data_IF_957164612547
#
_entry.id   IF_957164612547
#
_cell.length_a   1.000
_cell.length_b   1.000
_cell.length_c   1.000
_cell.angle_alpha   90.00
_cell.angle_beta   90.00
_cell.angle_gamma   90.00
#
_symmetry.space_group_name_H-M   'P 1'
#
loop_
_entity.id
_entity.type
_entity.pdbx_description
1 polymer ?
#
# COMPACT_ATOMS: atom_id res chain seq x y z
N UNK A 1 7.40 -14.38 7.16
CA UNK A 1 8.78 -14.97 8.31
C UNK A 1 9.63 -13.78 8.09
N UNK A 2 9.01 -12.82 9.12
CA UNK A 2 9.62 -11.39 9.85
C UNK A 2 10.62 -11.25 10.37
N UNK A 3 11.19 -12.39 11.20
CA UNK A 3 11.98 -12.41 12.18
C UNK A 3 12.94 -12.62 11.64
N UNK A 4 12.95 -13.52 10.45
CA UNK A 4 14.51 -13.24 9.25
C UNK A 4 14.58 -12.50 8.60
N UNK A 5 13.38 -11.52 8.61
CA UNK A 5 14.20 -10.42 7.22
C UNK A 5 14.86 -8.87 8.16
N UNK A 6 15.75 -8.63 7.37
CA UNK A 6 15.89 -7.31 8.08
C UNK A 6 14.82 -6.04 7.26
N UNK A 7 13.87 -6.22 8.77
CA UNK A 7 12.89 -5.04 8.93
C UNK A 7 13.31 -3.60 9.14
N UNK A 8 12.47 -2.99 8.46
CA UNK A 8 12.81 -1.07 9.20
C UNK A 8 13.27 -0.62 10.53
N UNK A 9 12.32 -1.27 11.50
CA UNK A 9 12.50 -1.21 12.62
C UNK A 9 13.67 -2.05 13.42
N UNK A 10 14.10 -3.20 12.86
CA UNK A 10 15.45 -3.70 13.41
C UNK A 10 16.43 -2.51 12.75
N UNK A 11 16.57 -2.15 11.54
CA UNK A 11 17.97 -1.63 11.04
C UNK A 11 17.78 -0.52 11.91
N UNK A 12 17.17 0.37 12.37
CA UNK A 12 16.83 1.74 12.88
C UNK A 12 17.47 1.50 14.44
N UNK A 13 16.81 0.34 15.28
CA UNK A 13 17.70 0.21 16.44
C UNK A 13 19.01 0.14 16.49
N UNK A 14 19.22 -0.59 15.28
CA UNK A 14 21.04 -1.01 15.25
C UNK A 14 21.81 0.78 15.31
N UNK A 15 20.57 1.89 15.42
CA UNK A 15 20.94 3.24 15.06
C UNK A 15 20.92 3.99 16.17
N UNK A 16 19.96 3.58 17.22
CA UNK A 16 19.50 3.81 18.49
C UNK A 16 18.10 4.50 18.06
N UNK A 17 17.68 4.05 17.55
CA UNK A 17 15.97 4.81 17.54
C UNK A 17 15.46 3.73 18.33
N UNK A 18 14.22 4.23 18.81
CA UNK A 18 13.12 3.69 19.27
C UNK A 18 11.93 3.81 18.64
N UNK A 19 11.15 2.71 18.78
CA UNK A 19 10.18 2.34 17.38
C UNK A 19 8.84 1.71 18.25
N UNK A 20 7.76 2.25 17.69
CA UNK A 20 6.49 2.32 18.43
C UNK A 20 5.49 1.79 17.01
N UNK A 21 5.23 0.24 17.68
CA UNK A 21 4.03 -0.39 16.08
C UNK A 21 2.54 0.18 16.91
N UNK A 22 1.54 0.79 15.98
CA UNK A 22 0.74 1.29 16.23
C UNK A 22 -0.33 0.64 15.21
N UNK A 23 -2.25 0.35 15.17
CA UNK A 23 -2.49 0.06 14.08
C UNK A 23 -2.92 -1.72 13.72
N UNK A 24 -2.73 -1.32 12.67
CA UNK A 24 -2.22 -3.18 11.70
C UNK A 24 -1.93 -3.79 11.78
N UNK A 25 -1.49 -4.97 12.03
CA UNK A 25 -0.01 -5.59 12.02
C UNK A 25 -0.85 -6.86 12.24
N UNK A 26 0.22 -8.03 10.96
CA UNK A 26 -0.47 -9.33 10.80
C UNK A 26 1.18 -10.12 11.10
N UNK A 27 2.06 -9.70 11.59
CA UNK A 27 3.19 -10.44 11.85
C UNK A 27 3.00 -11.30 13.73
N UNK A 28 1.52 -11.14 14.15
CA UNK A 28 1.68 -11.67 15.65
C UNK A 28 2.25 -10.43 16.68
N UNK A 29 3.44 -10.42 17.72
CA UNK A 29 3.88 -9.94 18.43
C UNK A 29 4.81 -8.61 17.63
N UNK A 30 3.94 -7.17 17.97
CA UNK A 30 4.85 -6.12 17.35
C UNK A 30 6.55 -6.11 17.58
N UNK A 31 7.25 -7.52 18.50
CA UNK A 31 8.17 -7.36 18.55
C UNK A 31 8.96 -8.35 17.69
N UNK A 32 8.18 -9.26 16.93
CA UNK A 32 8.77 -9.68 15.52
C UNK A 32 9.09 -8.79 14.51
N UNK A 33 8.35 -7.57 14.81
CA UNK A 33 9.17 -7.15 13.24
C UNK A 33 9.81 -6.14 14.02
N UNK A 34 11.09 -5.70 15.44
CA UNK A 34 11.70 -5.77 15.80
C UNK A 34 11.42 -4.05 16.00
N UNK A 35 10.08 -4.10 16.22
CA UNK A 35 9.64 -2.92 17.18
C UNK A 35 9.72 -3.00 19.28
N UNK A 36 10.54 -1.69 19.41
CA UNK A 36 11.03 -1.34 20.97
C UNK A 36 10.10 -1.38 21.46
N UNK A 37 8.14 -0.83 21.41
CA UNK A 37 7.23 -0.92 21.83
C UNK A 37 6.41 -1.00 20.71
N UNK A 38 4.93 -1.23 21.29
CA UNK A 38 3.73 -1.45 20.44
C UNK A 38 2.32 -2.09 21.01
N UNK A 39 1.81 -1.86 20.56
CA UNK A 39 -0.23 -2.43 20.87
C UNK A 39 -0.32 -3.30 20.61
N UNK A 40 0.65 -4.30 19.66
CA UNK A 40 -0.27 -5.87 19.18
C UNK A 40 0.65 -6.30 20.07
N UNK A 41 -0.25 -7.53 20.57
CA UNK A 41 -0.15 -8.80 21.29
C UNK A 41 -0.01 -10.19 20.40
N UNK A 42 -0.56 -10.21 19.37
CA UNK A 42 -0.72 -11.29 18.31
C UNK A 42 -1.64 -11.83 17.76
N UNK A 43 -2.60 -11.33 18.15
CA UNK A 43 -3.99 -11.94 17.44
C UNK A 43 -4.78 -11.09 16.09
N UNK A 44 -5.28 -11.64 15.56
CA UNK A 44 -5.89 -11.20 14.23
C UNK A 44 -6.42 -9.35 14.11
N UNK A 45 -5.52 -8.89 12.80
CA UNK A 45 -5.67 -7.49 12.44
C UNK A 45 -4.74 -6.21 13.44
N UNK A 46 -4.38 -7.22 14.27
CA UNK A 46 -3.63 -5.75 15.38
C UNK A 46 -4.08 -5.53 16.73
N UNK A 47 -4.95 -6.65 16.93
CA UNK A 47 -5.69 -6.50 18.44
C UNK A 47 -5.81 -5.33 18.84
N UNK A 48 -5.40 -4.55 20.24
CA UNK A 48 -5.81 -2.94 20.97
C UNK A 48 -4.72 -2.22 19.92
N UNK A 49 -3.99 -2.18 18.89
CA UNK A 49 -3.34 -1.20 18.06
C UNK A 49 -4.60 -0.81 17.17
N UNK A 50 -5.42 -1.82 16.85
CA UNK A 50 -6.82 -1.15 16.21
C UNK A 50 -7.76 -0.20 16.80
N UNK A 51 -7.24 0.28 17.94
CA UNK A 51 -8.05 1.30 18.64
C UNK A 51 -7.63 2.63 18.22
N UNK A 52 -5.97 2.81 18.05
CA UNK A 52 -5.38 3.87 17.67
C UNK A 52 -6.20 4.78 16.65
N UNK A 53 -6.27 5.96 16.69
CA UNK A 53 -6.98 7.01 16.13
C UNK A 53 -8.93 7.18 15.84
N UNK A 54 -9.18 5.67 16.16
CA UNK A 54 -10.19 5.54 16.79
C UNK A 54 -10.76 6.04 17.64
N UNK A 55 -10.32 6.19 19.03
CA UNK A 55 -9.84 6.05 20.64
C UNK A 55 -8.73 7.24 20.84
N UNK A 56 -7.90 7.65 20.10
CA UNK A 56 -7.00 8.77 20.17
C UNK A 56 -6.18 8.75 19.52
N UNK A 57 -5.19 9.39 20.58
CA UNK A 57 -3.88 9.24 19.61
C UNK A 57 -2.41 9.13 21.26
N UNK A 58 -3.27 8.63 22.43
CA UNK A 58 -2.32 9.15 23.46
C UNK A 58 -0.95 8.21 23.56
N UNK A 59 -1.22 6.85 22.68
CA UNK A 59 -0.46 5.98 22.70
C UNK A 59 0.71 6.13 22.10
N UNK A 60 0.83 7.31 21.01
CA UNK A 60 1.60 6.85 20.31
C UNK A 60 2.54 9.08 21.07
N UNK A 61 1.69 9.40 21.62
CA UNK A 61 2.30 10.42 21.93
C UNK A 61 2.97 10.25 22.97
N UNK A 62 2.72 9.79 24.18
CA UNK A 62 3.14 8.88 25.28
C UNK A 62 4.59 8.44 25.02
N UNK A 63 4.50 7.81 24.05
CA UNK A 63 5.83 6.79 23.28
C UNK A 63 6.88 7.76 22.96
N UNK A 64 6.26 9.08 21.99
CA UNK A 64 7.29 10.09 21.56
C UNK A 64 7.64 11.05 22.29
N UNK A 65 7.13 11.31 23.84
CA UNK A 65 7.48 11.94 24.85
C UNK A 65 8.30 11.00 25.68
N UNK A 66 8.05 9.91 25.89
CA UNK A 66 9.51 9.18 25.98
C UNK A 66 10.64 8.84 25.12
N UNK A 67 10.65 8.95 24.04
CA UNK A 67 11.99 8.81 23.34
C UNK A 67 12.58 10.33 23.58
N UNK A 68 12.22 10.99 23.63
CA UNK A 68 12.24 12.59 23.53
C UNK A 68 13.21 12.83 25.41
N UNK A 69 12.44 12.32 26.61
CA UNK A 69 12.88 11.39 27.46
C UNK A 69 14.26 11.30 27.55
N UNK A 70 14.17 9.94 26.74
CA UNK A 70 15.54 9.04 26.57
C UNK A 70 16.52 9.76 25.59
N UNK A 71 16.51 11.22 24.95
CA UNK A 71 17.31 11.39 23.84
C UNK A 71 17.43 10.71 23.17
N UNK A 72 16.27 10.19 22.80
CA UNK A 72 16.44 8.37 21.49
C UNK A 72 15.50 9.25 20.44
N UNK A 73 16.38 9.54 18.81
CA UNK A 73 15.25 9.10 17.73
C UNK A 73 14.56 8.20 17.87
N UNK A 74 13.31 8.49 17.20
CA UNK A 74 12.10 7.36 17.15
C UNK A 74 11.39 7.14 15.63
N UNK A 75 10.85 5.87 15.49
CA UNK A 75 10.25 5.63 14.46
C UNK A 75 8.49 5.20 14.91
N UNK A 76 7.84 5.81 14.26
CA UNK A 76 6.14 5.58 14.37
C UNK A 76 5.75 4.84 13.40
N UNK A 77 5.33 3.79 13.59
CA UNK A 77 4.39 2.95 12.36
C UNK A 77 2.99 3.16 12.77
N UNK A 78 2.19 4.44 12.34
CA UNK A 78 0.70 4.72 12.44
C UNK A 78 -0.22 3.91 11.22
N UNK A 79 -0.68 3.34 11.65
CA UNK A 79 -1.60 2.22 10.65
C UNK A 79 -2.87 1.52 11.57
N UNK A 80 -3.71 2.72 11.34
CA UNK A 80 -4.77 2.68 12.18
C UNK A 80 -6.00 2.20 11.09
N UNK A 81 -6.73 1.43 11.99
CA UNK A 81 -8.42 0.99 11.09
C UNK A 81 -8.97 1.79 10.27
N UNK A 82 -8.28 2.79 10.25
CA UNK A 82 -9.26 3.79 9.46
C UNK A 82 -8.65 3.96 8.00
N UNK A 83 -9.30 4.03 7.04
CA UNK A 83 -11.12 4.00 7.04
C UNK A 83 -11.89 2.78 6.60
N UNK A 84 -10.70 1.53 7.13
CA UNK A 84 -11.54 0.43 6.98
C UNK A 84 -12.76 0.32 7.57
N UNK A 85 -13.49 -0.62 6.94
CA UNK A 85 -15.37 -0.94 7.80
C UNK A 85 -14.82 -1.64 9.13
N UNK A 86 -15.63 -1.29 10.28
CA UNK A 86 -17.36 -0.91 9.74
C UNK A 86 -17.23 0.42 9.57
N UNK A 87 -17.84 0.72 8.63
CA UNK A 87 -18.11 2.71 7.71
C UNK A 87 -18.92 3.08 9.44
N UNK A 88 -18.19 3.48 10.23
CA UNK A 88 -19.37 3.95 11.50
C UNK A 88 -18.50 5.32 11.93
N UNK A 89 -18.52 6.00 11.05
CA UNK A 89 -18.19 7.27 11.32
C UNK A 89 -18.83 8.05 12.66
N UNK A 90 -18.25 9.41 13.46
CA UNK A 90 -19.06 10.49 14.22
C UNK A 90 -20.18 10.80 13.18
N UNK A 91 -20.93 11.43 14.17
CA UNK A 91 -22.35 11.54 13.29
C UNK A 91 -21.98 12.99 12.75
N UNK A 92 -21.40 13.97 13.20
CA UNK A 92 -20.99 15.43 12.68
C UNK A 92 -20.44 14.82 11.15
N UNK A 93 -19.47 13.89 11.16
CA UNK A 93 -18.93 13.66 10.00
C UNK A 93 -19.82 13.28 8.95
N UNK A 94 -20.40 12.36 9.73
CA UNK A 94 -21.55 11.92 8.71
C UNK A 94 -22.30 12.40 7.81
N UNK A 95 -23.06 13.02 8.88
CA UNK A 95 -24.15 14.27 8.31
C UNK A 95 -23.07 15.23 7.14
N UNK A 96 -22.30 16.06 7.62
CA UNK A 96 -21.66 16.20 6.63
C UNK A 96 -21.22 16.22 4.91
N UNK A 97 -21.38 14.70 5.07
CA UNK A 97 -21.10 13.97 3.35
C UNK A 97 -22.54 13.55 2.95
N UNK A 98 -23.41 13.47 4.61
CA UNK A 98 -24.94 12.70 3.67
C UNK A 98 -25.45 13.82 2.96
N UNK A 99 -25.05 15.38 3.06
CA UNK A 99 -25.72 16.23 2.35
C UNK A 99 -25.12 16.54 1.25
N UNK A 100 -24.21 15.57 0.53
CA UNK A 100 -23.51 15.78 -0.57
C UNK A 100 -23.30 14.62 -1.75
N UNK A 101 -23.99 13.66 -1.04
CA UNK A 101 -24.30 12.53 -1.84
C UNK A 101 -26.14 11.87 -1.66
N UNK A 102 -26.40 11.06 -2.47
CA UNK A 102 -27.44 10.96 -2.36
C UNK A 102 -27.49 9.11 -1.64
N UNK A 103 -26.31 8.88 -1.48
CA UNK A 103 -25.78 7.47 -1.04
C UNK A 103 -24.83 7.31 0.54
N UNK A 104 -25.68 6.32 1.20
CA UNK A 104 -25.45 6.46 2.77
C UNK A 104 -24.23 6.15 2.79
N UNK A 105 -24.21 4.80 1.54
CA UNK A 105 -23.10 3.91 1.82
C UNK A 105 -21.17 4.99 1.51
N UNK A 106 -21.91 5.86 0.56
CA UNK A 106 -20.91 6.54 0.11
C UNK A 106 -20.12 7.59 1.14
N UNK A 107 -21.36 8.07 1.56
CA UNK A 107 -21.05 9.09 2.74
C UNK A 107 -20.33 8.82 3.91
N UNK A 108 -21.09 7.32 4.31
CA UNK A 108 -20.32 6.92 5.24
C UNK A 108 -18.73 6.64 5.17
N UNK A 109 -18.25 6.25 4.13
CA UNK A 109 -16.65 6.13 3.80
C UNK A 109 -16.28 7.76 3.58
N UNK A 110 -16.72 8.15 2.93
CA UNK A 110 -15.79 10.03 2.78
C UNK A 110 -15.94 10.73 4.41
N UNK A 111 -16.98 10.03 5.22
CA UNK A 111 -16.29 10.60 6.72
C UNK A 111 -15.50 9.93 7.58
N UNK A 112 -14.99 8.37 6.84
CA UNK A 112 -14.06 7.78 7.72
C UNK A 112 -13.22 8.01 7.27
N UNK A 113 -12.61 8.29 6.08
CA UNK A 113 -11.42 9.29 5.27
C UNK A 113 -11.21 10.30 6.11
N UNK A 114 -12.22 11.35 5.82
CA UNK A 114 -11.63 12.88 6.47
C UNK A 114 -11.88 12.10 8.10
N UNK A 115 -12.43 11.19 8.72
CA UNK A 115 -12.07 11.13 9.80
C UNK A 115 -10.63 10.63 10.10
N UNK A 116 -9.95 9.92 9.03
CA UNK A 116 -8.48 9.40 8.80
C UNK A 116 -7.57 10.97 9.03
N UNK A 117 -7.89 11.67 7.80
CA UNK A 117 -7.69 12.71 7.72
C UNK A 117 -7.06 13.78 9.16
N UNK A 118 -8.20 13.85 9.71
CA UNK A 118 -8.21 14.46 11.08
C UNK A 118 -6.87 13.66 12.07
N UNK A 119 -6.96 12.43 12.32
CA UNK A 119 -6.22 12.19 12.92
C UNK A 119 -4.54 12.38 12.70
N UNK A 120 -4.35 12.10 10.84
CA UNK A 120 -3.27 12.66 10.38
C UNK A 120 -2.93 13.76 10.97
N UNK A 121 -3.76 15.21 11.18
CA UNK A 121 -3.58 16.34 10.99
C UNK A 121 -3.00 16.46 12.75
N UNK A 122 -3.53 15.38 13.90
CA UNK A 122 -3.74 15.38 15.22
C UNK A 122 -2.11 15.24 15.39
N UNK A 123 -1.95 14.32 15.08
CA UNK A 123 -0.16 13.54 14.87
C UNK A 123 0.22 15.03 14.40
N UNK A 124 0.43 15.60 13.12
CA UNK A 124 1.35 16.44 12.66
C UNK A 124 1.28 17.85 13.40
N UNK A 125 0.24 18.41 13.87
CA UNK A 125 -0.19 19.06 15.16
C UNK A 125 0.71 19.10 16.52
N UNK A 126 0.83 18.22 16.50
CA UNK A 126 1.65 17.41 17.82
C UNK A 126 3.30 17.81 17.75
N UNK A 127 3.94 17.20 16.44
CA UNK A 127 5.13 17.16 16.14
C UNK A 127 5.20 18.96 15.82
N UNK A 128 4.38 19.23 15.48
CA UNK A 128 4.46 21.07 15.16
C UNK A 128 4.52 21.26 16.65
N UNK A 129 3.95 21.56 17.94
CA UNK A 129 3.67 22.33 19.04
C UNK A 129 4.94 21.77 20.02
N UNK A 130 5.46 20.38 20.11
CA UNK A 130 6.24 19.75 20.37
C UNK A 130 8.36 20.42 19.57
N UNK A 131 7.84 21.10 18.38
CA UNK A 131 9.45 21.57 17.52
C UNK A 131 9.87 20.79 17.36
N UNK A 132 9.36 19.12 16.47
CA UNK A 132 9.90 18.03 16.39
C UNK A 132 9.60 17.74 14.68
N UNK A 133 8.74 18.89 14.14
CA UNK A 133 8.48 19.20 12.79
C UNK A 133 9.61 18.60 11.75
N UNK A 134 10.58 19.72 12.02
CA UNK A 134 11.27 20.58 11.16
C UNK A 134 12.51 18.70 11.30
N UNK A 135 12.68 18.00 12.05
CA UNK A 135 13.49 17.26 12.49
C UNK A 135 12.98 15.35 12.27
N UNK A 136 11.53 15.65 11.36
CA UNK A 136 10.82 14.59 11.42
C UNK A 136 10.56 14.29 9.94
N UNK A 137 10.37 13.26 9.06
CA UNK A 137 10.45 12.95 8.16
C UNK A 137 8.82 12.13 8.08
N UNK A 138 7.67 12.76 7.51
CA UNK A 138 6.67 11.53 7.68
C UNK A 138 6.52 11.63 5.89
N UNK A 139 6.40 9.90 5.90
CA UNK A 139 5.85 9.39 5.01
C UNK A 139 4.45 8.48 5.08
N UNK A 140 3.66 8.64 4.06
CA UNK A 140 2.54 8.40 3.56
C UNK A 140 2.46 7.39 2.46
N UNK A 141 1.89 6.09 2.59
CA UNK A 141 1.13 5.10 1.68
C UNK A 141 -0.06 4.64 2.02
N UNK A 142 -1.11 4.31 1.07
CA UNK A 142 -1.87 3.76 1.37
C UNK A 142 -2.10 2.16 0.61
N UNK A 143 -2.38 1.19 1.64
CA UNK A 143 -2.32 -0.24 1.59
C UNK A 143 -2.40 -0.86 0.54
N UNK A 144 -3.74 -0.03 -0.02
CA UNK A 144 -4.59 -0.58 -1.46
C UNK A 144 -5.29 0.56 -2.02
N UNK A 145 -6.28 0.67 -2.98
CA UNK A 145 -7.39 1.48 -3.08
C UNK A 145 -8.86 0.63 -2.91
N UNK A 146 -9.45 2.01 -2.97
CA UNK A 146 -10.82 1.67 -2.36
C UNK A 146 -12.30 2.14 -3.52
N UNK A 147 -12.87 1.84 -3.78
CA UNK A 147 -13.69 2.61 -4.75
C UNK A 147 -15.33 2.19 -4.05
N UNK A 148 -15.96 2.99 -3.15
CA UNK A 148 -16.90 2.14 -2.53
C UNK A 148 -18.49 2.20 -3.33
N UNK A 149 -18.96 0.82 -3.66
CA UNK A 149 -20.16 1.30 -4.19
C UNK A 149 -21.46 1.51 -3.79
N UNK A 150 -22.21 2.29 -4.54
CA UNK A 150 -22.90 3.86 -4.14
C UNK A 150 -24.41 2.91 -3.32
N UNK A 151 -24.63 1.65 -3.70
CA UNK A 151 -25.60 0.71 -3.35
C UNK A 151 -25.45 -0.12 -2.21
N UNK A 152 -24.06 -0.41 -1.59
CA UNK A 152 -23.85 -1.16 -0.74
C UNK A 152 -22.61 -0.84 -0.20
N UNK A 153 -22.76 -1.93 1.13
CA UNK A 153 -21.45 -1.49 1.68
C UNK A 153 -19.74 -2.37 1.06
N UNK A 154 -20.12 -3.22 -0.20
CA UNK A 154 -19.33 -3.51 -1.11
C UNK A 154 -18.07 -2.78 -1.29
N UNK A 155 -16.75 -3.29 -1.85
CA UNK A 155 -16.33 -2.37 -2.59
C UNK A 155 -16.32 -2.68 -4.10
N UNK A 156 -15.76 -1.78 -4.95
CA UNK A 156 -16.20 -2.11 -6.57
C UNK A 156 -15.28 -3.14 -7.82
N UNK A 157 -15.76 -3.74 -8.33
CA UNK A 157 -14.79 -5.12 -8.65
C UNK A 157 -13.29 -4.20 -9.32
N UNK A 158 -13.39 -3.20 -9.67
CA UNK A 158 -11.75 -2.67 -10.13
C UNK A 158 -11.47 -2.16 -9.56
N UNK A 159 -11.55 -2.39 -8.12
CA UNK A 159 -10.31 -1.87 -6.82
C UNK A 159 -10.05 -2.99 -6.19
N UNK A 160 -10.10 -2.74 -5.01
CA UNK A 160 -9.10 -3.43 -3.87
C UNK A 160 -9.10 -4.95 -4.12
N UNK A 161 -8.06 -5.47 -4.12
CA UNK A 161 -7.21 -7.46 -4.38
C UNK A 161 -7.54 -7.37 -6.21
N UNK A 162 -7.84 -6.43 -7.01
CA UNK A 162 -7.60 -6.65 -8.33
C UNK A 162 -6.23 -6.08 -8.78
N UNK A 163 -5.41 -6.30 -10.01
CA UNK A 163 -4.45 -5.67 -10.33
C UNK A 163 -4.84 -4.35 -11.36
N UNK A 164 -6.11 -4.05 -11.03
CA UNK A 164 -6.70 -2.53 -11.68
C UNK A 164 -5.88 -1.48 -11.38
N UNK A 165 -6.29 -0.37 -11.65
CA UNK A 165 -5.49 1.20 -10.86
C UNK A 165 -6.22 1.69 -9.96
N UNK A 166 -7.55 1.10 -9.50
CA UNK A 166 -8.34 1.47 -8.93
C UNK A 166 -8.35 0.70 -7.81
N UNK A 167 -7.20 -0.45 -7.52
CA UNK A 167 -6.76 -1.34 -6.53
C UNK A 167 -5.37 -1.39 -6.24
N UNK A 168 -4.73 -0.92 -6.99
CA UNK A 168 -3.08 -0.29 -7.17
C UNK A 168 -2.81 0.30 -6.86
N UNK A 169 -3.37 1.66 -7.59
CA UNK A 169 -2.86 2.89 -8.21
C UNK A 169 -2.65 3.98 -6.16
N UNK A 170 -1.90 3.89 -5.46
CA UNK A 170 -2.46 4.57 -4.54
C UNK A 170 -1.25 5.50 -4.15
N UNK A 171 -2.04 6.93 -3.11
CA UNK A 171 -0.76 8.00 -2.78
C UNK A 171 0.31 7.66 -2.34
N UNK A 172 1.57 7.93 -2.72
CA UNK A 172 2.86 8.11 -1.73
C UNK A 172 3.47 9.43 -1.64
N UNK A 173 3.34 9.88 -0.24
CA UNK A 173 3.55 11.50 0.19
C UNK A 173 4.73 11.23 1.13
N UNK A 174 5.75 12.01 0.76
CA UNK A 174 6.98 12.73 1.77
C UNK A 174 6.49 13.84 1.88
N UNK A 175 6.95 14.04 3.44
CA UNK A 175 6.82 15.80 3.89
C UNK A 175 7.95 15.85 4.97
N UNK A 176 8.94 16.37 4.65
CA UNK A 176 10.05 17.03 5.98
C UNK A 176 10.48 18.23 5.35
N UNK A 177 9.99 19.89 6.21
CA UNK A 177 10.01 20.83 6.20
C UNK A 177 11.36 21.43 5.53
N UNK A 178 12.29 22.32 5.16
CA UNK A 178 13.10 22.56 5.05
C UNK A 178 14.28 21.77 4.60
N UNK A 179 13.57 20.30 4.39
CA UNK A 179 14.17 19.30 3.26
C UNK A 179 13.65 19.23 1.85
N UNK A 180 12.51 19.29 1.88
CA UNK A 180 11.81 18.51 1.03
C UNK A 180 10.85 19.64 0.33
N UNK A 181 10.92 20.43 -0.96
CA UNK A 181 10.24 21.05 -1.44
C UNK A 181 8.82 20.40 -1.75
N UNK A 182 7.47 21.22 -1.86
CA UNK A 182 6.47 21.07 -2.12
C UNK A 182 6.50 20.51 -3.61
N UNK A 183 5.94 19.30 -3.99
CA UNK A 183 6.06 19.25 -5.81
C UNK A 183 4.74 17.93 -6.02
N UNK A 184 4.87 17.52 -7.19
CA UNK A 184 3.87 16.64 -7.33
C UNK A 184 4.91 15.86 -8.57
N UNK A 185 4.96 14.52 -8.45
CA UNK A 185 5.98 13.99 -9.49
C UNK A 185 5.53 12.91 -10.01
N UNK A 186 5.37 13.00 -11.56
CA UNK A 186 4.65 11.84 -11.98
C UNK A 186 5.69 10.96 -12.67
N UNK A 187 6.45 10.56 -12.09
CA UNK A 187 7.28 9.35 -11.99
C UNK A 187 6.90 8.24 -11.59
N UNK A 188 7.39 6.92 -12.28
CA UNK A 188 7.00 5.67 -11.28
C UNK A 188 7.30 5.12 -10.62
N UNK A 189 6.97 5.43 -9.24
CA UNK A 189 7.25 5.05 -8.11
C UNK A 189 6.41 3.30 -7.35
N UNK A 190 7.36 2.72 -6.22
CA UNK A 190 6.55 1.65 -5.68
C UNK A 190 6.67 1.91 -4.52
N UNK A 191 5.51 1.04 -3.53
CA UNK A 191 5.73 0.91 -2.40
C UNK A 191 7.30 0.26 -1.74
N UNK A 192 7.58 -0.58 -2.26
CA UNK A 192 8.99 -1.22 -1.89
C UNK A 192 10.29 -0.17 -2.18
N UNK A 193 9.83 1.15 -2.92
CA UNK A 193 11.15 2.45 -2.78
C UNK A 193 11.11 2.58 -1.81
N UNK A 194 9.73 2.52 -0.87
CA UNK A 194 10.23 3.39 0.76
C UNK A 194 10.91 3.49 1.75
N UNK A 195 11.40 1.59 1.53
CA UNK A 195 12.52 0.75 2.91
C UNK A 195 13.63 1.72 2.27
N UNK A 196 14.34 2.06 0.87
CA UNK A 196 15.75 1.97 1.08
C UNK A 196 15.86 3.78 1.27
N UNK A 197 14.51 4.28 0.82
CA UNK A 197 14.28 6.03 1.09
C UNK A 197 14.04 6.39 2.45
N UNK A 198 13.98 5.45 3.05
CA UNK A 198 13.82 5.92 4.60
C UNK A 198 14.84 5.60 5.02
N UNK A 199 15.84 4.44 5.01
CA UNK A 199 17.10 4.22 5.43
C UNK A 199 18.46 5.06 4.96
N UNK A 200 18.34 5.91 3.97
CA UNK A 200 18.49 6.97 4.01
C UNK A 200 18.59 8.55 4.07
N UNK A 201 17.59 8.58 4.21
CA UNK A 201 16.94 9.82 4.96
C UNK A 201 17.38 9.59 6.14
N UNK A 202 17.47 8.46 6.68
CA UNK A 202 18.23 8.40 8.47
C UNK A 202 19.25 8.03 8.70
N UNK A 203 20.35 7.77 7.18
CA UNK A 203 21.65 8.19 6.70
C UNK A 203 22.25 6.62 7.56
N UNK A 204 21.17 5.56 6.88
CA UNK A 204 21.66 3.95 7.12
C UNK A 204 22.62 3.94 5.99
N UNK A 205 23.14 2.63 6.27
CA UNK A 205 23.67 2.12 4.81
C UNK A 205 22.49 1.03 4.24
N UNK A 206 22.55 0.56 3.34
CA UNK A 206 21.38 0.05 2.41
C UNK A 206 21.99 -1.08 2.64
N UNK A 207 21.11 -2.30 3.00
CA UNK A 207 21.05 -3.82 2.53
C UNK A 207 21.48 -3.95 1.05
N UNK A 208 22.41 -4.84 0.81
CA UNK A 208 22.31 -5.09 -0.48
C UNK A 208 21.14 -5.72 -1.70
N UNK A 209 21.24 -5.92 -2.71
CA UNK A 209 20.29 -6.37 -3.60
C UNK A 209 18.35 -6.14 -3.40
N UNK A 210 18.36 -4.71 -2.88
CA UNK A 210 16.80 -4.28 -2.28
C UNK A 210 16.51 -4.04 -4.14
N UNK A 211 15.26 -4.51 -3.85
CA UNK A 211 14.18 -4.14 -5.07
C UNK A 211 13.81 -2.94 -5.15
N UNK A 212 13.56 -2.29 -4.24
CA UNK A 212 13.26 -0.95 -4.10
C UNK A 212 14.24 -0.14 -4.75
N UNK A 213 14.10 1.35 -5.27
CA UNK A 213 15.01 2.26 -5.45
C UNK A 213 14.74 3.25 -3.99
N UNK A 214 16.06 3.60 -3.62
CA UNK A 214 16.09 5.03 -3.01
C UNK A 214 15.81 6.01 -3.58
N UNK A 215 14.69 6.41 -3.43
CA UNK A 215 14.46 7.63 -3.82
C UNK A 215 15.18 9.44 -3.00
N UNK A 216 15.86 9.04 -2.01
CA UNK A 216 16.16 10.32 -1.33
C UNK A 216 16.77 11.23 -1.94
N UNK A 217 17.82 11.00 -2.80
CA UNK A 217 18.62 12.00 -3.63
C UNK A 217 17.82 12.36 -4.26
N UNK A 218 16.82 11.62 -5.13
CA UNK A 218 16.12 12.40 -6.63
C UNK A 218 14.93 13.74 -5.41
N UNK A 219 14.42 13.21 -4.53
CA UNK A 219 13.52 13.62 -3.65
C UNK A 219 14.03 15.05 -3.15
N UNK A 220 15.68 14.84 -2.29
CA UNK A 220 16.55 16.62 -2.27
C UNK A 220 16.70 17.25 -3.20
N UNK A 221 17.34 16.76 -4.46
CA UNK A 221 18.29 17.61 -4.91
C UNK A 221 17.35 17.24 -6.29
N UNK A 222 15.74 17.12 -5.83
CA UNK A 222 14.66 17.55 -7.78
C UNK A 222 15.09 17.20 -8.99
N UNK A 223 15.56 16.14 -8.36
CA UNK A 223 16.25 15.01 -9.84
C UNK A 223 15.18 14.06 -10.53
N UNK A 224 15.18 14.18 -11.85
CA UNK A 224 14.27 12.76 -12.32
C UNK A 224 14.12 11.45 -11.73
N UNK A 225 13.88 10.68 -11.21
CA UNK A 225 13.86 9.46 -11.01
C UNK A 225 13.90 8.15 -12.47
N UNK A 226 14.79 8.34 -12.42
CA UNK A 226 15.46 6.75 -13.38
C UNK A 226 14.82 5.37 -13.48
N UNK A 227 13.06 5.48 -13.90
CA UNK A 227 12.39 4.81 -13.94
C UNK A 227 11.39 4.54 -15.10
N UNK A 228 11.76 3.72 -15.79
CA UNK A 228 10.40 3.65 -16.90
C UNK A 228 9.47 2.31 -17.03
N UNK A 229 9.76 1.67 -16.01
CA UNK A 229 8.68 0.33 -16.20
C UNK A 229 8.30 0.17 -13.97
N UNK A 230 7.41 -0.26 -14.01
CA UNK A 230 7.28 -1.35 -12.77
C UNK A 230 6.32 -2.53 -13.03
N UNK A 231 6.12 -3.26 -11.93
CA UNK A 231 6.09 -4.31 -12.02
C UNK A 231 5.48 -4.69 -10.83
N UNK A 232 4.54 -5.66 -10.69
CA UNK A 232 3.29 -6.21 -10.59
C UNK A 232 3.55 -7.44 -9.81
N UNK A 233 2.41 -7.88 -8.72
CA UNK A 233 2.22 -9.60 -8.41
C UNK A 233 0.64 -9.48 -7.91
N UNK A 234 0.36 -10.63 -7.75
CA UNK A 234 -1.23 -10.57 -7.02
C UNK A 234 -1.60 -12.41 -6.98
N UNK A 235 -1.09 -12.77 -5.79
CA UNK A 235 -0.96 -14.27 -5.40
C UNK A 235 -2.97 -14.54 -4.66
N UNK A 236 -3.24 -15.58 -4.44
CA UNK A 236 -4.44 -15.77 -3.74
C UNK A 236 -4.57 -15.35 -2.74
N UNK A 237 -4.86 -14.81 -1.65
CA UNK A 237 -4.88 -14.26 -0.11
C UNK A 237 -4.72 -15.09 0.67
N UNK A 238 -5.20 -16.70 0.49
CA UNK A 238 -4.91 -17.54 1.55
C UNK A 238 -4.08 -18.68 0.03
N UNK A 239 -2.51 -18.38 -0.06
CA UNK A 239 -1.67 -18.90 -0.19
C UNK A 239 -1.66 -20.40 -0.09
N UNK A 240 -1.64 -21.51 -0.67
CA UNK A 240 -2.16 -22.94 -0.88
C UNK A 240 -1.02 -23.46 -0.18
N UNK A 241 0.31 -22.64 -0.60
CA UNK A 241 1.63 -23.39 -0.69
C UNK A 241 3.01 -22.47 -0.61
N UNK A 242 3.13 -22.06 0.76
CA UNK A 242 4.43 -21.27 0.77
C UNK A 242 6.00 -21.49 0.45
N UNK A 243 5.77 -22.18 0.35
CA UNK A 243 6.83 -23.17 -0.30
C UNK A 243 7.11 -22.79 -1.82
N UNK A 244 5.90 -23.42 -2.07
CA UNK A 244 5.54 -22.80 -3.86
C UNK A 244 4.68 -21.29 -3.74
N UNK A 245 4.47 -20.25 -3.68
CA UNK A 245 3.64 -19.07 -3.91
C UNK A 245 2.99 -19.05 -5.02
N UNK A 246 3.93 -19.24 -6.13
CA UNK A 246 3.12 -19.30 -7.70
C UNK A 246 2.12 -20.66 -8.21
N UNK A 247 2.05 -21.22 -7.04
CA UNK A 247 0.61 -21.62 -7.37
C UNK A 247 -0.84 -21.37 -6.88
N UNK A 248 -0.33 -20.15 -6.24
CA UNK A 248 -1.75 -19.10 -6.32
C UNK A 248 -1.75 -17.64 -7.09
N UNK A 249 -0.53 -17.98 -8.39
CA UNK A 249 -0.49 -16.92 -9.25
C UNK A 249 -1.60 -16.68 -9.60
N UNK A 250 -2.29 -15.35 -8.93
CA UNK A 250 -3.43 -14.93 -10.33
C UNK A 250 -3.21 -13.52 -11.31
N UNK A 251 -2.44 -12.44 -10.75
CA UNK A 251 -2.37 -12.20 -12.14
C UNK A 251 -0.23 -11.64 -11.94
N UNK A 252 -0.11 -11.25 -13.44
CA UNK A 252 1.02 -10.46 -13.10
C UNK A 252 0.88 -8.62 -13.80
N UNK A 253 1.41 -7.99 -13.56
CA UNK A 253 1.37 -6.44 -14.76
C UNK A 253 2.83 -5.96 -14.30
N UNK A 254 2.83 -5.18 -15.49
CA UNK A 254 3.71 -3.73 -15.53
C UNK A 254 3.34 -2.84 -16.07
N UNK A 255 3.72 -1.73 -15.55
CA UNK A 255 3.22 -0.28 -16.43
C UNK A 255 4.67 0.31 -17.22
N UNK A 256 4.83 0.35 -18.11
CA UNK A 256 5.55 1.11 -18.66
C UNK A 256 4.94 2.94 -19.35
N UNK A 257 5.47 3.80 -18.99
CA UNK A 257 5.16 4.77 -20.05
C UNK A 257 3.64 5.09 -19.45
N UNK A 258 2.47 5.24 -20.29
CA UNK A 258 1.23 5.49 -20.16
C UNK A 258 0.57 3.38 -20.21
N UNK A 259 1.09 2.80 -20.90
CA UNK A 259 0.92 1.44 -21.02
C UNK A 259 0.72 0.25 -19.89
N UNK A 260 -0.62 -0.28 -19.28
CA UNK A 260 -0.55 -1.49 -18.55
C UNK A 260 -1.03 -2.51 -19.03
N UNK A 261 0.21 -3.30 -19.03
CA UNK A 261 -0.20 -5.21 -19.13
C UNK A 261 -0.48 -5.83 -17.88
N UNK A 262 -1.88 -6.42 -18.20
CA UNK A 262 -2.44 -7.12 -17.35
C UNK A 262 -2.32 -8.17 -17.57
N UNK A 263 -1.60 -9.63 -17.07
CA UNK A 263 -1.91 -11.02 -17.31
C UNK A 263 -2.79 -12.09 -16.59
N UNK A 264 -3.74 -12.80 -16.40
CA UNK A 264 -4.44 -13.81 -16.01
C UNK A 264 -3.57 -14.92 -15.68
N UNK A 265 -3.44 -15.70 -14.76
CA UNK A 265 -3.13 -17.11 -14.26
C UNK A 265 -3.84 -18.18 -13.36
N UNK A 266 -4.13 -18.86 -14.18
CA UNK A 266 -4.70 -20.01 -12.93
C UNK A 266 -4.51 -20.14 -11.67
N UNK A 267 -4.30 -19.47 -10.81
CA UNK A 267 -3.63 -19.78 -9.69
C UNK A 267 -4.90 -20.22 -8.81
N UNK A 268 -4.79 -21.54 -8.75
CA UNK A 268 -5.44 -22.33 -7.71
C UNK A 268 -5.70 -22.18 -6.01
N UNK A 269 -6.88 -22.13 -6.50
CA UNK A 269 -7.67 -21.68 -5.02
C UNK A 269 -8.01 -22.51 -4.52
N UNK A 270 -7.77 -23.75 -4.15
CA UNK A 270 -8.72 -24.35 -3.48
C UNK A 270 -8.99 -24.26 -1.54
N UNK A 271 -10.24 -24.08 -1.29
CA UNK A 271 -10.21 -23.38 -0.39
C UNK A 271 -10.57 -21.92 0.11
N UNK A 272 -10.15 -21.21 -0.58
CA UNK A 272 -10.28 -19.53 -0.70
C UNK A 272 -11.58 -19.22 0.01
N UNK A 273 -11.84 -18.60 0.68
CA UNK A 273 -13.18 -17.92 1.40
C UNK A 273 -13.53 -16.70 -0.01
N UNK A 274 -15.09 -16.97 -0.14
CA UNK A 274 -15.84 -16.29 -1.71
C UNK A 274 -15.34 -14.68 -1.95
N UNK A 275 -14.13 -14.10 -1.69
CA UNK A 275 -13.95 -13.17 -1.82
C UNK A 275 -13.06 -13.73 -3.23
N UNK A 276 -12.48 -14.65 -3.65
CA UNK A 276 -11.62 -15.10 -4.71
C UNK A 276 -12.37 -15.44 -6.30
N UNK A 277 -13.69 -15.92 -5.44
CA UNK A 277 -14.85 -16.51 -6.78
C UNK A 277 -15.10 -15.25 -7.65
N UNK A 278 -15.62 -14.00 -7.36
CA UNK A 278 -15.43 -12.74 -7.97
C UNK A 278 -14.21 -12.23 -8.94
N UNK A 279 -13.15 -12.32 -8.50
CA UNK A 279 -11.86 -12.09 -9.50
C UNK A 279 -11.69 -13.25 -10.54
N UNK A 280 -12.25 -14.43 -10.42
CA UNK A 280 -12.02 -15.31 -11.34
C UNK A 280 -12.89 -15.54 -12.94
N UNK A 281 -13.87 -14.93 -12.40
CA UNK A 281 -14.76 -14.51 -13.43
C UNK A 281 -14.75 -13.31 -14.55
N UNK A 282 -14.52 -12.67 -14.05
CA UNK A 282 -14.09 -11.31 -15.26
C UNK A 282 -12.69 -11.75 -15.17
N UNK A 283 -11.75 -12.58 -14.71
CA UNK A 283 -10.37 -12.71 -15.32
C UNK A 283 -10.13 -13.86 -16.69
N UNK A 284 -11.60 -14.90 -16.39
CA UNK A 284 -11.75 -15.71 -17.32
C UNK A 284 -12.40 -15.22 -18.82
N UNK A 285 -12.98 -14.37 -18.82
CA UNK A 285 -13.97 -13.44 -20.59
C UNK A 285 -11.78 -12.84 -20.58
N UNK A 286 -11.21 -12.18 -20.25
CA UNK A 286 -10.48 -11.47 -20.90
C UNK A 286 -8.73 -11.84 -19.84
N UNK A 287 -8.50 -12.60 -20.34
CA UNK A 287 -7.12 -13.07 -19.37
C UNK A 287 -6.21 -12.10 -19.50
N UNK A 288 -6.23 -11.56 -21.22
CA UNK A 288 -4.96 -10.33 -21.25
C UNK A 288 -5.48 -9.21 -21.46
N UNK A 289 -4.95 -7.74 -20.91
CA UNK A 289 -5.94 -6.89 -20.77
C UNK A 289 -4.54 -5.42 -21.01
N UNK A 290 -4.70 -4.92 -22.03
CA UNK A 290 -3.68 -3.57 -22.33
C UNK A 290 -4.89 -2.42 -22.26
N UNK A 291 -3.96 -1.24 -21.23
CA UNK A 291 -4.56 0.52 -21.14
C UNK A 291 -3.51 1.01 -21.70
N UNK A 292 -4.28 2.55 -21.90
CA UNK A 292 -3.15 3.45 -21.68
C UNK A 292 -4.07 3.93 -20.51
N UNK A 293 -3.33 4.27 -19.29
CA UNK A 293 -4.04 4.85 -17.92
C UNK A 293 -3.76 6.29 -18.15
N UNK A 294 -3.25 7.01 -19.01
CA UNK A 294 -3.42 8.04 -18.91
C UNK A 294 -4.40 8.40 -19.53
N UNK A 295 -4.62 8.04 -20.70
CA UNK A 295 -6.32 8.03 -21.65
C UNK A 295 -7.15 7.87 -20.80
N UNK A 296 -7.02 6.42 -20.36
CA UNK A 296 -8.17 5.59 -19.67
C UNK A 296 -7.94 5.65 -18.43
N UNK A 297 -8.48 6.03 -17.53
CA UNK A 297 -7.50 6.03 -16.06
C UNK A 297 -8.44 4.94 -15.27
N UNK A 298 -9.64 4.49 -15.69
CA UNK A 298 -10.72 3.64 -15.01
C UNK A 298 -10.45 1.91 -15.86
N UNK A 299 -9.62 1.87 -16.87
CA UNK A 299 -9.33 0.54 -17.40
C UNK A 299 -10.67 0.20 -18.15
N UNK A 300 -11.07 0.87 -18.93
CA UNK A 300 -12.40 0.20 -19.76
C UNK A 300 -12.69 -0.10 -20.65
N UNK A 301 -11.07 0.60 -21.98
CA UNK A 301 -11.21 0.16 -23.04
C UNK A 301 -9.79 -0.78 -23.37
N UNK A 302 -10.38 -2.11 -23.29
CA UNK A 302 -8.80 -2.86 -23.71
C UNK A 302 -8.59 -3.20 -25.01
N UNK A 303 -7.37 -2.77 -24.87
CA UNK A 303 -6.58 -2.86 -26.05
C UNK A 303 -5.95 -3.69 -26.36
N UNK A 304 -5.75 -5.22 -25.82
CA UNK A 304 -4.78 -6.03 -26.27
C UNK A 304 -5.44 -6.81 -27.70
N UNK A 305 -6.12 -6.58 -28.41
CA UNK A 305 -6.17 -7.27 -29.44
C UNK A 305 -6.19 -6.25 -30.56
N UNK A 306 -6.12 -4.91 -30.15
CA UNK A 306 -5.66 -3.48 -31.65
C UNK A 306 -4.00 -3.59 -31.39
N UNK A 307 -3.11 -3.58 -30.12
CA UNK A 307 -1.69 -3.45 -30.16
C UNK A 307 -1.08 -5.14 -29.87
N UNK A 308 -1.13 -5.91 -30.53
CA UNK A 308 -0.76 -7.39 -30.12
C UNK A 308 0.91 -7.41 -29.68
N UNK A 309 1.41 -6.21 -30.89
CA UNK A 309 2.78 -6.71 -31.10
C UNK A 309 3.56 -5.56 -29.17
N UNK A 310 2.53 -4.56 -28.66
CA UNK A 310 2.66 -4.14 -27.89
C UNK A 310 2.72 -5.07 -26.37
N UNK A 311 1.92 -5.98 -26.54
CA UNK A 311 1.22 -6.99 -25.58
C UNK A 311 2.76 -8.28 -25.92
N UNK A 312 3.01 -8.49 -26.63
CA UNK A 312 4.02 -9.30 -26.64
C UNK A 312 5.52 -8.76 -25.92
N UNK A 313 5.60 -7.35 -26.77
CA UNK A 313 6.52 -6.84 -25.97
C UNK A 313 6.67 -6.36 -24.19
N UNK A 314 5.25 -5.92 -23.73
CA UNK A 314 5.31 -6.11 -22.57
C UNK A 314 5.76 -7.27 -21.26
N UNK A 315 4.92 -8.26 -22.66
CA UNK A 315 4.88 -9.89 -21.61
C UNK A 315 5.54 -10.02 -21.59
N UNK A 316 6.99 -10.62 -22.41
CA UNK A 316 8.55 -10.55 -22.38
C UNK A 316 9.40 -9.90 -21.12
N UNK A 317 9.11 -8.57 -21.10
CA UNK A 317 9.57 -7.76 -20.11
C UNK A 317 8.85 -8.45 -18.36
N UNK A 318 7.47 -9.47 -18.35
CA UNK A 318 7.11 -10.01 -17.42
C UNK A 318 7.66 -10.68 -16.94
N UNK A 319 7.73 -11.76 -18.17
CA UNK A 319 8.17 -12.75 -18.08
C UNK A 319 9.98 -12.98 -18.03
N UNK A 320 10.49 -12.36 -18.14
CA UNK A 320 11.80 -11.63 -17.79
C UNK A 320 12.43 -11.55 -16.29
N UNK A 321 11.29 -10.52 -15.81
CA UNK A 321 11.13 -10.07 -14.44
C UNK A 321 11.04 -11.06 -13.36
N UNK A 322 9.88 -12.21 -14.07
CA UNK A 322 9.17 -13.09 -12.94
C UNK A 322 9.63 -14.82 -13.21
N UNK A 323 10.07 -15.73 -12.44
CA UNK A 323 10.37 -17.18 -12.49
C UNK A 323 8.88 -17.40 -13.17
N UNK A 324 8.19 -18.30 -14.40
CA UNK A 324 6.62 -18.83 -13.81
C UNK A 324 7.12 -19.75 -13.73
N UNK A 325 8.04 -20.79 -13.78
CA UNK A 325 7.92 -22.38 -13.37
C UNK A 325 7.25 -22.63 -14.13
N UNK A 326 6.97 -22.50 -15.34
CA UNK A 326 5.53 -23.26 -16.19
C UNK A 326 4.55 -22.52 -16.15
N UNK A 327 4.09 -21.91 -15.43
CA UNK A 327 2.97 -21.28 -14.99
C UNK A 327 2.33 -20.63 -16.67
N UNK A 328 1.32 -20.71 -17.19
CA UNK A 328 0.94 -20.35 -18.35
C UNK A 328 -0.33 -18.98 -18.11
N UNK A 329 -0.03 -18.26 -18.74
CA UNK A 329 -1.70 -17.26 -19.10
C UNK A 329 -2.51 -17.81 -19.50
N UNK A 330 -4.03 -17.70 -18.80
CA UNK A 330 -5.44 -18.06 -19.04
C UNK A 330 -5.49 -17.94 -20.78
N UNK A 331 -5.98 -19.06 -21.44
CA UNK A 331 -6.34 -19.20 -22.62
C UNK A 331 -7.90 -18.32 -22.45
N UNK A 332 -8.10 -17.48 -23.76
CA UNK A 332 -9.34 -16.67 -23.56
C UNK A 332 -10.09 -17.68 -24.02
N UNK A 333 -11.59 -17.69 -23.16
CA UNK A 333 -13.06 -18.77 -23.54
C UNK A 333 -13.45 -17.96 -24.84
N UNK A 334 -12.63 -17.96 -26.00
CA UNK A 334 -13.36 -17.24 -26.95
C UNK A 334 -14.45 -18.80 -27.76
N UNK A 335 -15.68 -18.61 -27.15
CA UNK A 335 -16.96 -19.08 -27.72
C UNK A 335 -17.09 -18.75 -29.23
#
# INVERSE_FOLDING_TARGET
>A
NVDRLPTLPKLLAEQGYLSHQSGKWWEGDYKRGGFTHGMTRGERHGDDGLTIGRKGMKEIYDFVDYAQAEDKPFFVWYAPFLPHSPHNPPDSLFQKYAAKTESDHIARYYAMVEWFDITCGQLVNYLDNNRLRENTLIYYVCDNGWIQQADSRKVDQGSKQTPMDGGVRTPIMFSWPGKLKPAIRPELVQSIDLFPTVLSAANIELPQNLPGLDLWDELTQEKPIDRNIIFGEAYGHDMIDKDNPQASLAYLWCIEDDWKLILSYDGTIEGGNGAYKYIHDHVREEPIRLYKIVEDPFEKNNLADEFPEKVEELRRKIETNYPLNGRKVLASNTK
#
